data_IF_639402984555
#
_entry.id   IF_639402984555
#
_cell.length_a   1.000
_cell.length_b   1.000
_cell.length_c   1.000
_cell.angle_alpha   90.00
_cell.angle_beta   90.00
_cell.angle_gamma   90.00
#
_symmetry.space_group_name_H-M   'P 1'
#
loop_
_entity.id
_entity.type
_entity.pdbx_description
1 polymer ?
#
# COMPACT_ATOMS: atom_id res chain seq x y z
N UNK A 1 -14.79 -21.70 -20.91
CA UNK A 1 -14.15 -20.68 -20.10
C UNK A 1 -14.65 -19.11 -20.60
N UNK A 2 -15.60 -18.81 -19.55
CA UNK A 2 -16.06 -17.61 -19.25
C UNK A 2 -14.91 -16.64 -18.51
N UNK A 3 -14.59 -16.07 -19.84
CA UNK A 3 -14.17 -14.83 -19.49
C UNK A 3 -14.95 -13.65 -18.93
N UNK A 4 -14.82 -13.35 -17.62
CA UNK A 4 -15.52 -12.28 -17.14
C UNK A 4 -15.58 -10.82 -17.85
N UNK A 5 -16.52 -10.42 -18.63
CA UNK A 5 -16.49 -9.68 -19.86
C UNK A 5 -16.00 -8.02 -18.96
N UNK A 6 -14.59 -7.80 -18.98
CA UNK A 6 -14.31 -6.55 -18.56
C UNK A 6 -15.37 -5.23 -19.11
N UNK A 7 -16.13 -4.60 -18.53
CA UNK A 7 -16.83 -3.80 -18.85
C UNK A 7 -16.07 -2.19 -18.93
N UNK A 8 -16.34 -1.77 -19.60
CA UNK A 8 -15.97 -0.32 -20.05
C UNK A 8 -16.76 0.55 -18.74
N UNK A 9 -15.58 1.05 -17.64
CA UNK A 9 -15.95 2.09 -17.33
C UNK A 9 -14.95 2.98 -16.73
N UNK A 10 -15.70 4.47 -16.67
CA UNK A 10 -14.37 5.98 -16.48
C UNK A 10 -14.95 6.05 -14.91
N UNK A 11 -13.89 5.90 -14.23
CA UNK A 11 -13.52 6.59 -13.04
C UNK A 11 -13.27 7.90 -12.74
N UNK A 12 -13.35 8.98 -13.62
CA UNK A 12 -13.16 10.32 -13.57
C UNK A 12 -12.02 10.65 -12.86
N UNK A 13 -12.00 11.84 -12.35
CA UNK A 13 -10.70 11.87 -12.04
C UNK A 13 -10.22 11.72 -10.14
N UNK A 14 -9.06 10.86 -10.34
CA UNK A 14 -8.79 10.36 -8.62
C UNK A 14 -7.57 11.76 -8.11
N UNK A 15 -7.93 11.00 -7.46
CA UNK A 15 -6.96 12.21 -6.08
C UNK A 15 -5.55 11.54 -5.21
N UNK A 16 -5.23 12.24 -4.79
CA UNK A 16 -4.12 11.62 -3.41
C UNK A 16 -4.84 10.97 -2.83
N UNK A 17 -4.33 9.85 -2.31
CA UNK A 17 -4.66 9.64 -0.98
C UNK A 17 -3.88 9.72 0.07
N UNK A 18 -4.25 11.08 1.44
CA UNK A 18 -4.22 11.61 2.46
C UNK A 18 -4.65 11.88 3.15
N UNK A 19 -4.08 11.89 4.60
CA UNK A 19 -4.60 11.72 5.88
C UNK A 19 -6.17 10.39 5.94
N UNK A 20 -5.79 9.56 5.16
CA UNK A 20 -7.23 8.46 5.19
C UNK A 20 -8.32 8.93 4.45
N UNK A 21 -8.31 9.81 3.31
CA UNK A 21 -9.33 10.42 2.55
C UNK A 21 -8.73 10.45 1.19
N UNK A 22 -9.30 11.59 0.29
CA UNK A 22 -9.36 11.56 -1.16
C UNK A 22 -8.94 12.86 -0.94
N UNK A 23 -7.65 13.13 -1.22
CA UNK A 23 -7.60 15.01 -1.15
C UNK A 23 -6.86 15.09 -2.47
N UNK A 24 -7.55 16.76 -3.34
CA UNK A 24 -7.35 17.47 -3.92
C UNK A 24 -5.80 17.66 -4.18
N UNK A 25 -4.81 17.18 -5.83
CA UNK A 25 -3.62 17.74 -5.47
C UNK A 25 -3.29 19.55 -5.27
N UNK A 26 -1.82 19.54 -5.31
CA UNK A 26 -1.83 21.17 -5.59
C UNK A 26 -1.37 21.62 -6.64
N UNK A 27 -1.17 20.38 -7.56
CA UNK A 27 -0.64 20.28 -9.15
C UNK A 27 -2.32 20.81 -9.61
N UNK A 28 -2.57 21.55 -10.64
CA UNK A 28 -3.44 21.76 -11.84
C UNK A 28 -3.29 20.59 -12.69
N UNK A 29 -2.04 20.25 -13.08
CA UNK A 29 -1.63 19.44 -13.95
C UNK A 29 -2.49 17.54 -13.83
N UNK A 30 -3.15 17.00 -14.75
CA UNK A 30 -3.32 15.53 -15.15
C UNK A 30 -2.46 14.77 -15.87
N UNK A 31 -2.57 13.37 -15.71
CA UNK A 31 -1.99 12.61 -16.14
C UNK A 31 -3.31 11.78 -16.89
N UNK A 32 -3.89 11.18 -17.77
CA UNK A 32 -4.51 10.74 -18.44
C UNK A 32 -4.09 9.35 -17.89
N UNK A 33 -5.65 8.05 -17.58
CA UNK A 33 -5.18 6.68 -17.19
C UNK A 33 -5.72 5.95 -18.54
N UNK A 34 -5.17 5.36 -19.31
CA UNK A 34 -5.62 4.53 -20.77
C UNK A 34 -5.72 3.58 -20.34
N UNK A 35 -6.83 2.96 -20.52
CA UNK A 35 -6.99 1.53 -20.54
C UNK A 35 -6.09 0.83 -21.78
N UNK A 36 -4.97 -0.27 -21.71
CA UNK A 36 -5.14 -0.77 -22.81
C UNK A 36 -5.71 -1.74 -23.26
N UNK A 37 -6.63 -2.40 -23.16
CA UNK A 37 -8.11 -3.51 -22.87
C UNK A 37 -8.96 -2.47 -23.94
N UNK A 38 -9.23 -1.19 -23.95
CA UNK A 38 -10.32 -0.34 -24.66
C UNK A 38 -9.71 0.80 -25.65
N UNK A 39 -8.38 1.01 -25.31
CA UNK A 39 -8.03 2.43 -25.89
C UNK A 39 -8.50 3.67 -25.84
N UNK A 40 -9.01 3.43 -24.41
CA UNK A 40 -9.77 5.05 -23.99
C UNK A 40 -9.02 5.22 -22.80
N UNK A 41 -9.40 6.45 -22.33
CA UNK A 41 -9.15 6.51 -21.06
C UNK A 41 -10.53 6.30 -20.04
N UNK A 42 -9.83 5.95 -18.80
CA UNK A 42 -10.91 5.13 -18.16
C UNK A 42 -10.38 6.44 -16.57
N UNK A 43 -9.58 6.60 -16.64
CA UNK A 43 -9.33 7.80 -15.47
C UNK A 43 -8.40 8.96 -15.64
N UNK A 44 -8.70 10.19 -14.80
CA UNK A 44 -7.05 10.66 -15.21
C UNK A 44 -6.45 10.67 -13.29
N UNK A 45 -5.10 10.88 -13.31
CA UNK A 45 -4.74 11.41 -12.13
C UNK A 45 -3.78 12.67 -11.78
N UNK A 46 -3.71 13.13 -10.68
CA UNK A 46 -2.73 14.11 -10.82
C UNK A 46 -1.28 14.05 -10.58
N UNK A 47 -0.38 15.00 -11.75
CA UNK A 47 0.91 15.45 -11.50
C UNK A 47 0.87 15.61 -10.51
N UNK A 48 1.02 14.84 -9.46
CA UNK A 48 1.38 15.61 -7.89
C UNK A 48 3.02 16.21 -7.47
N UNK A 49 2.96 17.18 -7.21
CA UNK A 49 3.99 18.05 -7.61
C UNK A 49 4.77 17.91 -5.83
N UNK A 50 6.19 18.72 -5.30
CA UNK A 50 7.02 18.60 -3.84
C UNK A 50 5.75 19.29 -3.36
N UNK A 51 5.13 20.03 -3.00
CA UNK A 51 4.02 20.46 -2.17
C UNK A 51 3.09 19.51 -1.51
N UNK A 52 2.49 18.18 -2.73
CA UNK A 52 1.78 16.94 -2.27
C UNK A 52 2.67 16.09 -1.41
N UNK A 53 3.77 15.80 -2.12
CA UNK A 53 4.65 14.83 -1.14
C UNK A 53 5.31 15.38 0.05
N UNK A 54 5.74 16.38 0.23
CA UNK A 54 5.86 17.72 1.44
C UNK A 54 4.51 17.07 2.53
N UNK A 55 3.07 17.74 2.32
CA UNK A 55 2.23 17.39 3.06
C UNK A 55 1.93 15.80 3.36
N UNK A 56 2.20 15.14 2.64
CA UNK A 56 1.95 13.52 3.06
C UNK A 56 3.10 13.07 3.89
N UNK A 57 4.12 13.59 3.57
CA UNK A 57 5.43 13.21 4.69
C UNK A 57 5.40 14.29 6.52
N UNK A 58 4.77 15.32 5.94
CA UNK A 58 4.37 16.27 7.10
C UNK A 58 3.15 15.41 7.88
N UNK A 59 2.33 15.02 7.69
CA UNK A 59 1.22 14.21 8.28
C UNK A 59 1.75 12.74 8.73
N UNK A 60 2.41 12.04 7.76
CA UNK A 60 3.55 10.83 8.20
C UNK A 60 3.99 11.03 9.75
N UNK A 61 4.94 12.26 9.75
CA UNK A 61 5.83 12.09 10.44
C UNK A 61 5.22 12.84 11.97
N UNK A 62 3.94 12.93 11.55
CA UNK A 62 3.17 13.39 13.02
C UNK A 62 2.81 12.04 13.31
N UNK A 63 2.37 11.32 12.60
CA UNK A 63 1.17 10.09 13.58
C UNK A 63 2.74 8.67 13.65
N UNK A 64 4.05 9.14 13.44
CA UNK A 64 4.66 8.24 13.42
C UNK A 64 5.20 8.19 14.98
N UNK A 65 4.95 9.29 15.94
CA UNK A 65 5.38 9.40 17.42
C UNK A 65 4.18 8.37 18.15
N UNK A 66 2.97 8.40 17.61
CA UNK A 66 2.22 7.01 18.02
C UNK A 66 2.53 5.62 17.72
N UNK A 67 2.49 5.84 16.17
CA UNK A 67 2.31 4.52 15.38
C UNK A 67 3.73 3.78 15.81
N UNK A 68 5.10 3.98 16.11
CA UNK A 68 6.29 3.23 15.92
C UNK A 68 5.96 2.89 17.70
N UNK A 69 5.24 3.42 18.63
CA UNK A 69 5.39 2.82 20.29
C UNK A 69 3.78 1.77 20.02
N UNK A 70 3.35 1.96 19.18
CA UNK A 70 2.33 0.94 19.18
C UNK A 70 2.68 -0.81 19.31
N UNK A 71 2.12 -1.52 19.98
CA UNK A 71 2.84 -2.87 20.16
C UNK A 71 2.41 -3.40 19.08
N UNK A 72 3.96 -4.21 18.08
CA UNK A 72 3.76 -4.80 16.68
C UNK A 72 2.56 -5.99 17.00
N UNK A 73 1.88 -6.51 18.00
CA UNK A 73 1.26 -7.63 17.66
C UNK A 73 -0.53 -6.67 17.29
N UNK A 74 -0.38 -5.62 17.64
CA UNK A 74 -1.79 -4.85 17.48
C UNK A 74 -0.90 -4.36 16.08
N UNK A 75 -0.26 -3.97 15.64
CA UNK A 75 0.28 -3.50 14.28
C UNK A 75 -0.14 -4.76 13.59
N UNK A 76 0.58 -5.72 13.35
CA UNK A 76 0.24 -6.68 13.31
C UNK A 76 -1.32 -7.35 12.56
N UNK A 77 -2.37 -6.79 13.89
CA UNK A 77 -3.71 -7.42 13.44
C UNK A 77 -4.37 -6.48 12.24
N UNK A 78 -3.88 -5.28 12.13
CA UNK A 78 -4.29 -4.39 10.55
C UNK A 78 -3.79 -5.44 9.09
N UNK A 79 -3.02 -6.45 9.56
CA UNK A 79 -2.49 -7.45 8.59
C UNK A 79 -3.46 -8.40 7.96
N UNK A 80 -3.72 -9.14 9.41
CA UNK A 80 -5.04 -9.95 9.41
C UNK A 80 -6.13 -9.65 8.95
N UNK A 81 -6.73 -8.29 9.39
CA UNK A 81 -7.54 -7.77 8.76
C UNK A 81 -7.57 -7.41 6.97
N UNK A 82 -6.62 -6.93 6.45
CA UNK A 82 -6.35 -6.76 5.23
C UNK A 82 -6.34 -7.54 4.41
N UNK A 83 -5.61 -9.02 5.33
CA UNK A 83 -5.89 -10.40 4.51
C UNK A 83 -6.92 -10.75 4.43
N UNK A 84 -7.85 -10.50 5.14
CA UNK A 84 -9.51 -11.40 4.69
C UNK A 84 -9.59 -10.32 4.02
N UNK A 85 -9.87 -8.53 4.13
CA UNK A 85 -10.32 -7.80 2.86
C UNK A 85 -9.64 -8.04 1.30
N UNK A 86 -8.90 -8.55 1.05
CA UNK A 86 -8.63 -8.48 0.09
C UNK A 86 -8.84 -9.76 -0.30
N UNK A 87 -9.19 -11.03 0.37
CA UNK A 87 -9.79 -12.55 -0.10
C UNK A 87 -11.19 -12.06 -0.38
N UNK A 88 -11.93 -11.19 0.40
CA UNK A 88 -13.21 -11.04 -0.09
C UNK A 88 -13.59 -10.16 -1.11
N UNK A 89 -12.47 -9.15 -1.73
CA UNK A 89 -12.61 -8.23 -2.78
C UNK A 89 -12.00 -8.60 -3.72
N UNK A 90 -11.15 -10.09 -3.79
CA UNK A 90 -10.48 -10.55 -5.16
C UNK A 90 -10.56 -10.17 -6.30
N UNK A 91 -12.16 -10.31 -6.56
CA UNK A 91 -12.44 -9.97 -7.80
C UNK A 91 -12.55 -8.77 -8.39
N UNK A 92 -13.07 -7.76 -7.25
CA UNK A 92 -12.73 -6.10 -7.53
C UNK A 92 -11.45 -5.89 -7.76
N UNK A 93 -10.40 -5.94 -6.95
CA UNK A 93 -8.75 -6.09 -6.79
C UNK A 93 -8.59 -6.35 -8.98
N UNK A 94 -8.30 -7.78 -8.77
CA UNK A 94 -8.61 -7.88 -9.79
C UNK A 94 -8.99 -7.31 -11.05
N UNK A 95 -10.34 -7.06 -11.24
CA UNK A 95 -10.89 -6.28 -12.24
C UNK A 95 -10.26 -4.75 -12.23
N UNK A 96 -9.85 -4.06 -11.39
CA UNK A 96 -9.10 -2.60 -11.45
C UNK A 96 -7.60 -3.07 -12.05
N UNK A 97 -6.91 -4.01 -11.58
CA UNK A 97 -5.82 -4.45 -12.54
C UNK A 97 -6.23 -5.12 -13.49
N UNK A 98 -6.92 -5.44 -14.04
CA UNK A 98 -7.01 -6.11 -15.72
C UNK A 98 -7.41 -4.69 -16.75
N UNK A 99 -8.14 -3.90 -15.99
CA UNK A 99 -8.81 -2.54 -16.44
C UNK A 99 -7.77 -1.58 -16.65
N UNK A 100 -7.16 -1.43 -15.51
CA UNK A 100 -5.92 -0.16 -16.58
C UNK A 100 -4.61 -0.77 -16.69
N UNK A 101 -4.36 -2.02 -16.48
CA UNK A 101 -2.87 -2.83 -16.82
C UNK A 101 -3.27 -3.67 -17.82
N UNK A 102 -4.59 -3.92 -18.13
CA UNK A 102 -4.66 -4.73 -19.48
C UNK A 102 -4.27 -6.71 -19.21
N UNK A 103 -3.95 -6.91 -18.24
CA UNK A 103 -3.94 -8.30 -17.45
C UNK A 103 -5.16 -9.10 -17.82
N UNK A 104 -5.39 -10.16 -17.62
CA UNK A 104 -6.13 -11.29 -17.63
C UNK A 104 -6.77 -11.19 -16.27
N UNK A 105 -8.00 -11.43 -15.92
CA UNK A 105 -8.74 -11.27 -14.60
C UNK A 105 -7.76 -12.70 -13.64
N UNK A 106 -7.59 -13.69 -14.29
CA UNK A 106 -6.94 -14.85 -13.71
C UNK A 106 -5.31 -14.45 -13.43
N UNK A 107 -4.64 -13.40 -14.03
CA UNK A 107 -3.20 -13.49 -14.27
C UNK A 107 -3.30 -12.21 -13.13
N UNK A 108 -4.22 -11.43 -12.74
CA UNK A 108 -4.37 -10.37 -11.79
C UNK A 108 -4.91 -10.65 -10.74
N UNK A 109 -5.37 -11.64 -10.38
CA UNK A 109 -5.63 -12.93 -9.46
C UNK A 109 -4.35 -13.35 -8.77
N UNK A 110 -3.39 -14.23 -9.70
CA UNK A 110 -2.12 -14.89 -9.29
C UNK A 110 -1.66 -13.72 -9.11
N UNK A 111 -1.31 -12.45 -9.39
CA UNK A 111 -0.31 -11.54 -8.78
C UNK A 111 -1.13 -10.74 -7.50
N UNK A 112 -2.37 -10.65 -7.70
CA UNK A 112 -2.58 -10.51 -5.94
C UNK A 112 -2.37 -11.21 -4.90
N UNK A 113 -2.54 -12.72 -5.17
CA UNK A 113 -2.27 -13.81 -4.29
C UNK A 113 -0.89 -14.08 -4.10
N UNK A 114 0.51 -13.50 -5.00
CA UNK A 114 1.75 -13.22 -4.54
C UNK A 114 2.13 -12.53 -3.37
N UNK A 115 0.98 -11.27 -3.53
CA UNK A 115 1.26 -9.93 -2.90
C UNK A 115 0.63 -10.54 -1.58
N UNK A 116 -0.48 -11.09 -1.33
CA UNK A 116 -1.30 -11.44 0.03
C UNK A 116 -0.49 -12.58 0.48
N UNK A 117 0.26 -13.01 -0.13
CA UNK A 117 1.79 -14.11 0.76
C UNK A 117 2.67 -13.04 1.91
N UNK A 118 2.98 -11.65 1.29
CA UNK A 118 3.70 -11.06 2.01
C UNK A 118 2.99 -10.22 2.98
N UNK A 119 1.57 -10.19 2.53
CA UNK A 119 0.93 -9.64 4.00
C UNK A 119 0.64 -10.66 4.91
N UNK A 120 0.22 -12.33 4.64
CA UNK A 120 0.45 -13.59 5.54
C UNK A 120 1.77 -13.13 6.41
N UNK A 121 2.91 -13.17 5.52
CA UNK A 121 4.61 -13.32 6.49
C UNK A 121 3.89 -11.94 7.42
N UNK A 122 3.78 -11.32 7.06
CA UNK A 122 3.54 -9.92 7.82
C UNK A 122 3.18 -10.23 9.57
N UNK A 123 2.10 -11.16 9.26
CA UNK A 123 1.18 -11.13 10.62
C UNK A 123 1.91 -11.81 11.18
N UNK A 124 3.08 -13.07 11.01
CA UNK A 124 4.35 -13.27 11.47
C UNK A 124 5.30 -12.50 12.27
N UNK A 125 5.69 -11.48 11.92
CA UNK A 125 6.82 -10.58 12.75
C UNK A 125 6.97 -10.26 13.80
N UNK A 126 5.82 -10.65 14.80
CA UNK A 126 5.61 -10.63 16.05
C UNK A 126 6.11 -11.63 17.05
N UNK A 127 6.47 -12.67 16.00
CA UNK A 127 7.26 -13.67 16.38
C UNK A 127 8.66 -14.25 15.30
N UNK A 128 8.97 -13.45 14.97
CA UNK A 128 10.32 -13.55 14.36
C UNK A 128 11.15 -12.16 14.68
N UNK A 129 10.72 -11.20 14.87
CA UNK A 129 11.15 -9.34 15.59
C UNK A 129 11.94 -9.48 16.87
N UNK A 130 12.23 -10.65 17.19
CA UNK A 130 13.01 -10.48 18.69
C UNK A 130 14.16 -10.30 18.61
N UNK A 131 13.88 -9.54 19.78
CA UNK A 131 15.79 -8.62 20.07
C UNK A 131 16.48 -10.17 20.37
N UNK A 132 17.56 -9.38 20.51
CA UNK A 132 18.27 -10.71 21.44
C UNK A 132 19.77 -9.89 22.37
N UNK A 133 19.88 -10.72 23.73
CA UNK A 133 20.62 -10.30 24.46
C UNK A 133 21.60 -11.10 25.27
N UNK A 134 22.95 -11.67 25.15
CA UNK A 134 23.57 -11.79 25.57
C UNK A 134 24.76 -11.49 26.76
N UNK A 135 25.30 -12.27 27.45
CA UNK A 135 26.81 -11.83 28.45
C UNK A 135 27.83 -11.87 27.84
N UNK A 136 28.14 -10.87 27.34
CA UNK A 136 29.77 -10.96 26.24
C UNK A 136 30.86 -11.22 27.38
N UNK A 137 30.36 -10.45 28.58
CA UNK A 137 31.90 -10.62 29.71
C UNK A 137 31.28 -10.70 31.05
N UNK A 138 31.83 -10.57 31.65
CA UNK A 138 31.43 -10.50 33.32
C UNK A 138 30.91 -9.02 33.41
N UNK A 139 29.75 -9.17 33.91
CA UNK A 139 29.17 -7.65 34.27
C UNK A 139 28.69 -6.93 32.71
N UNK A 140 29.04 -7.70 31.74
CA UNK A 140 28.70 -6.59 29.84
C UNK A 140 27.52 -7.65 29.31
N UNK A 141 26.77 -7.11 29.11
CA UNK A 141 25.38 -7.74 28.40
C UNK A 141 25.27 -6.67 27.19
N UNK A 142 25.53 -7.24 26.04
CA UNK A 142 24.52 -7.21 24.64
C UNK A 142 23.73 -6.89 24.23
N UNK A 143 22.61 -5.93 24.05
CA UNK A 143 21.25 -6.73 23.55
C UNK A 143 21.30 -5.95 22.56
N UNK A 144 20.72 -6.24 21.74
CA UNK A 144 20.28 -5.84 19.95
C UNK A 144 18.55 -6.06 20.16
N UNK A 145 17.91 -4.84 19.45
CA UNK A 145 16.71 -3.95 19.46
C UNK A 145 16.56 -3.60 17.89
N UNK A 146 15.01 -3.86 17.97
CA UNK A 146 14.72 -3.21 16.29
C UNK A 146 13.78 -1.83 16.63
N UNK A 147 14.18 -1.17 15.58
CA UNK A 147 13.89 0.03 16.11
C UNK A 147 13.14 0.24 14.15
N UNK A 148 11.78 1.39 14.52
CA UNK A 148 11.13 1.66 12.91
C UNK A 148 12.51 2.83 12.91
N UNK A 149 12.40 2.98 11.38
CA UNK A 149 13.30 3.87 10.75
C UNK A 149 12.12 5.10 10.52
N UNK A 150 10.97 5.48 10.60
CA UNK A 150 10.52 6.48 10.33
C UNK A 150 9.33 6.35 9.22
N UNK A 151 9.05 7.70 8.51
CA UNK A 151 8.66 7.59 6.98
C UNK A 151 9.48 7.07 5.76
N UNK A 152 8.67 5.84 5.61
CA UNK A 152 9.80 5.41 4.11
C UNK A 152 9.02 5.33 2.73
N UNK A 153 9.18 5.49 2.09
CA UNK A 153 9.11 5.48 0.72
C UNK A 153 8.55 4.21 -0.52
N UNK A 154 7.85 4.28 -1.62
CA UNK A 154 8.05 3.66 -2.53
C UNK A 154 7.68 3.79 -3.74
N UNK A 155 8.16 3.59 -4.92
CA UNK A 155 7.82 3.79 -5.81
C UNK A 155 7.68 2.52 -6.76
N UNK A 156 6.33 2.27 -7.50
CA UNK A 156 6.35 0.81 -7.70
C UNK A 156 5.91 0.97 -9.40
N UNK A 157 6.23 -0.04 -10.27
CA UNK A 157 6.18 -0.49 -11.74
C UNK A 157 4.54 -0.57 -11.71
N UNK A 158 4.30 -0.53 -13.65
CA UNK A 158 3.15 -0.61 -13.68
C UNK A 158 2.66 -1.98 -14.26
N UNK A 159 3.64 -2.68 -14.52
CA UNK A 159 3.83 -4.46 -14.66
C UNK A 159 3.01 -5.36 -13.61
N UNK A 160 3.58 -5.05 -12.38
CA UNK A 160 2.39 -5.88 -11.11
C UNK A 160 1.85 -4.47 -9.85
N UNK A 161 1.21 -3.86 -10.27
CA UNK A 161 0.46 -2.20 -9.69
C UNK A 161 -0.20 -2.96 -8.18
N UNK A 162 -0.55 -4.21 -7.86
CA UNK A 162 -0.77 -4.09 -6.58
C UNK A 162 0.01 -5.23 -5.96
N UNK A 163 0.77 -6.32 -6.64
CA UNK A 163 1.93 -6.84 -6.35
C UNK A 163 2.89 -5.98 -5.49
N UNK A 164 3.45 -5.44 -6.18
CA UNK A 164 5.13 -4.60 -5.55
C UNK A 164 4.57 -3.59 -4.61
N UNK A 165 3.61 -3.29 -4.53
CA UNK A 165 3.37 -2.28 -3.17
C UNK A 165 2.57 -3.27 -2.33
N UNK A 166 2.14 -4.42 -2.29
CA UNK A 166 2.17 -5.22 -1.12
C UNK A 166 3.42 -6.07 -0.23
N UNK A 167 4.22 -6.26 -1.35
CA UNK A 167 5.56 -6.78 -1.04
C UNK A 167 5.96 -5.91 0.07
N UNK A 168 5.81 -4.07 0.16
CA UNK A 168 6.33 -3.39 0.62
C UNK A 168 5.88 -2.64 2.02
N UNK A 169 4.55 -2.63 1.65
CA UNK A 169 3.39 -2.12 2.88
C UNK A 169 3.46 -2.90 3.79
N UNK A 170 2.90 -3.64 3.99
CA UNK A 170 2.80 -4.73 5.14
C UNK A 170 4.09 -4.58 5.74
N UNK A 171 5.45 -5.12 5.41
CA UNK A 171 6.28 -5.26 6.20
C UNK A 171 7.00 -3.69 6.75
N UNK A 172 6.49 -2.64 5.74
CA UNK A 172 6.89 -1.42 6.53
C UNK A 172 5.99 -0.76 8.01
N UNK A 173 4.59 -1.26 7.63
CA UNK A 173 3.90 -0.75 8.29
C UNK A 173 3.74 -1.75 9.54
N UNK A 174 4.16 -2.86 9.28
CA UNK A 174 3.86 -4.11 10.95
C UNK A 174 5.23 -3.69 11.28
N UNK A 175 6.12 -3.27 11.26
CA UNK A 175 7.86 -3.15 11.59
C UNK A 175 7.83 -1.67 12.36
N UNK A 176 6.38 -1.01 12.23
CA UNK A 176 6.13 0.36 12.99
C UNK A 176 6.57 1.65 11.84
N UNK A 177 6.73 1.84 10.74
CA UNK A 177 7.01 2.97 10.15
C UNK A 177 5.97 3.44 9.24
N UNK A 178 5.59 4.32 9.01
CA UNK A 178 4.84 5.04 7.70
C UNK A 178 5.19 4.97 6.74
N UNK A 179 4.50 4.58 5.60
CA UNK A 179 4.45 5.00 4.20
C UNK A 179 3.87 5.57 3.74
N UNK A 180 5.06 6.07 2.29
CA UNK A 180 4.37 6.79 1.26
C UNK A 180 4.42 6.18 -0.06
N UNK A 181 3.25 5.68 -0.37
CA UNK A 181 3.13 4.90 -2.00
C UNK A 181 3.20 6.27 -3.12
N UNK A 182 4.28 5.80 -4.40
CA UNK A 182 4.03 6.50 -5.59
C UNK A 182 4.17 5.37 -6.40
N UNK A 183 2.71 5.10 -7.07
CA UNK A 183 2.32 3.99 -7.95
C UNK A 183 2.86 4.86 -9.44
N UNK A 184 2.58 3.70 -9.88
CA UNK A 184 2.98 3.93 -11.66
C UNK A 184 1.58 4.97 -11.95
N UNK A 185 1.35 6.20 -12.73
CA UNK A 185 0.52 6.75 -13.36
C UNK A 185 -0.26 5.89 -14.39
N UNK A 186 -0.01 4.92 -15.06
CA UNK A 186 -0.96 4.26 -15.75
C UNK A 186 -1.67 3.37 -15.39
N UNK A 187 -0.95 2.88 -13.98
CA UNK A 187 -1.93 2.00 -13.07
C UNK A 187 -2.31 1.99 -11.99
N UNK A 188 -2.85 2.95 -11.34
CA UNK A 188 -2.96 3.61 -10.16
C UNK A 188 -4.20 3.32 -9.85
N UNK A 189 -5.09 2.64 -10.48
CA UNK A 189 -6.41 2.30 -9.23
C UNK A 189 -6.09 1.35 -8.14
N UNK A 190 -5.40 0.42 -8.66
CA UNK A 190 -5.81 -1.07 -7.64
C UNK A 190 -4.38 -0.62 -6.28
N UNK A 191 -3.47 0.78 -6.45
CA UNK A 191 -2.96 1.19 -5.47
C UNK A 191 -3.50 1.72 -4.41
N UNK A 192 -4.69 3.17 -4.83
CA UNK A 192 -5.91 3.87 -4.16
C UNK A 192 -7.19 2.67 -3.89
N UNK A 193 -7.20 1.83 -3.93
CA UNK A 193 -7.93 0.80 -3.82
C UNK A 193 -7.25 0.32 -2.47
N UNK A 194 -5.93 -0.07 -1.90
CA UNK A 194 -5.47 -1.38 -1.39
C UNK A 194 -5.04 0.30 -0.40
N UNK A 195 -5.00 1.89 -0.51
CA UNK A 195 -5.30 2.37 0.19
C UNK A 195 -6.85 2.33 1.00
N UNK A 196 -7.79 2.13 0.79
CA UNK A 196 -9.08 2.24 1.01
C UNK A 196 -8.92 1.05 2.06
N UNK A 197 -8.31 -0.38 1.04
CA UNK A 197 -8.88 -1.67 2.54
C UNK A 197 -7.92 -1.81 3.47
N UNK A 198 -6.95 -0.57 3.30
CA UNK A 198 -5.68 -0.60 4.87
C UNK A 198 -6.83 0.23 5.91
N UNK A 199 -6.94 1.56 5.64
CA UNK A 199 -8.34 1.87 6.45
C UNK A 199 -9.49 1.33 6.76
N UNK A 200 -9.87 0.26 6.05
CA UNK A 200 -10.69 -0.44 6.77
C UNK A 200 -10.52 -1.51 7.22
N UNK A 201 -9.27 -1.89 7.37
CA UNK A 201 -8.13 -3.01 7.94
C UNK A 201 -8.53 -2.60 9.43
N UNK A 202 -8.53 -1.01 9.69
CA UNK A 202 -8.29 0.09 11.01
C UNK A 202 -6.99 0.45 11.08
N UNK A 203 -5.88 0.67 9.79
CA UNK A 203 -4.88 1.11 10.12
C UNK A 203 -5.09 2.48 10.18
N UNK A 204 -4.54 3.40 10.97
CA UNK A 204 -4.97 4.92 11.69
C UNK A 204 -4.63 5.64 10.30
N UNK A 205 -5.03 6.73 10.42
CA UNK A 205 -5.16 7.80 9.19
C UNK A 205 -3.29 8.54 9.54
N UNK A 206 -2.88 8.50 8.21
CA UNK A 206 -1.66 9.19 8.14
C UNK A 206 -0.33 7.95 8.46
N UNK A 207 -0.41 6.85 8.46
CA UNK A 207 0.33 5.82 8.18
C UNK A 207 0.49 5.23 7.04
N UNK A 208 0.17 5.74 6.11
CA UNK A 208 0.04 5.10 4.74
C UNK A 208 -0.56 6.62 4.18
N UNK A 209 -0.16 6.66 3.10
CA UNK A 209 -0.16 8.09 1.47
C UNK A 209 0.16 7.20 0.31
N UNK A 210 -0.96 7.97 -0.56
CA UNK A 210 -0.60 7.60 -2.11
C UNK A 210 -0.53 8.87 -2.61
N UNK A 211 0.09 9.56 -3.27
CA UNK A 211 1.13 10.03 -4.15
C UNK A 211 1.40 10.38 -5.44
#
# INVERSE_FOLDING_TARGET
LIMGKISFKNYGHQKNWISGSYEDSKSIEKISVISPYFDKEIATVPDSNVGDLNLAVEKSKSIFQHWSKVNIRDRAEVMFQLKSILEKNMEELAYLIALDNGKTIEDAKGSILRGKEVVEFATSLPSILNGDSSQVANGITCTLSYEPMGVVAGITPFNFPAMVPLWMIPLAITTGNCFILKPSEQTPLSALKIAEYLKEAGLPDNVFQVV
#
